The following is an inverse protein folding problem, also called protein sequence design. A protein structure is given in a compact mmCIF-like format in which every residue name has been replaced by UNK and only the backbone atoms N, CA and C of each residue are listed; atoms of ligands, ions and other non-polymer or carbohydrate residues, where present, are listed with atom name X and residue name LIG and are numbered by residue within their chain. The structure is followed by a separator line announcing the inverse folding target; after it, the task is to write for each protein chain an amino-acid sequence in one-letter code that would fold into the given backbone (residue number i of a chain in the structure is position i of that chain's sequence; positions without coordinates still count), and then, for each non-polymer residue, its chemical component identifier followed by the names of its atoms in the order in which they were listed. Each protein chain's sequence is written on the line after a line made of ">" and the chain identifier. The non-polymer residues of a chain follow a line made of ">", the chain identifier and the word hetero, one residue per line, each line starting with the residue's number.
data_IF_510780229553
#
_entry.id   IF_510780229553
#
_cell.length_a   1.000
_cell.length_b   1.000
_cell.length_c   1.000
_cell.angle_alpha   90.00
_cell.angle_beta   90.00
_cell.angle_gamma   90.00
#
_symmetry.space_group_name_H-M   'P 1'
#
loop_
_entity.id
_entity.type
_entity.pdbx_description
1 polymer ?
#
# COMPACT_ATOMS: atom_id res chain seq x y z
N UNK A 1 54.24 -7.81 -4.78
CA UNK A 1 53.93 -6.38 -5.11
C UNK A 1 52.70 -6.38 -4.85
N UNK A 2 52.10 -5.45 -4.34
CA UNK A 2 50.59 -4.94 -4.12
C UNK A 2 50.44 -3.66 -5.72
N UNK A 3 49.49 -4.86 -6.20
CA UNK A 3 48.56 -3.83 -7.80
C UNK A 3 47.62 -3.55 -7.47
N UNK A 4 47.63 -2.49 -7.61
CA UNK A 4 46.74 -1.22 -7.49
C UNK A 4 45.75 -1.52 -8.60
N UNK A 5 44.85 -2.10 -9.37
CA UNK A 5 43.47 -1.23 -10.75
C UNK A 5 43.06 -0.46 -10.56
N UNK A 6 44.03 0.76 -11.47
CA UNK A 6 43.02 1.53 -11.47
C UNK A 6 41.86 1.45 -12.67
N UNK A 7 41.10 1.96 -11.73
CA UNK A 7 39.51 1.59 -12.63
C UNK A 7 39.38 3.23 -13.18
N UNK A 8 39.28 3.47 -14.46
CA UNK A 8 38.53 4.81 -14.73
C UNK A 8 37.58 5.16 -14.21
N UNK A 9 37.25 6.70 -13.92
CA UNK A 9 36.48 7.25 -13.21
C UNK A 9 34.57 6.72 -13.43
N UNK A 10 34.63 6.69 -14.67
CA UNK A 10 33.42 6.02 -15.27
C UNK A 10 33.08 4.41 -14.66
N UNK A 11 34.27 3.84 -15.10
CA UNK A 11 33.85 2.82 -14.34
C UNK A 11 33.62 2.49 -12.75
N UNK A 12 34.04 3.08 -12.37
CA UNK A 12 34.01 3.71 -10.74
C UNK A 12 32.14 4.15 -10.72
N UNK A 13 32.45 5.31 -11.28
CA UNK A 13 30.37 5.55 -10.80
C UNK A 13 29.59 4.71 -11.73
N UNK A 14 29.93 3.65 -13.27
CA UNK A 14 29.07 3.00 -13.44
C UNK A 14 29.10 1.65 -12.01
N UNK A 15 30.21 1.33 -11.46
CA UNK A 15 29.86 0.06 -10.37
C UNK A 15 29.20 0.58 -8.66
N UNK A 16 29.15 2.52 -8.71
CA UNK A 16 28.52 2.55 -7.88
C UNK A 16 27.42 3.12 -8.44
N UNK A 17 26.97 3.41 -9.77
CA UNK A 17 25.74 3.18 -9.84
C UNK A 17 24.24 1.81 -9.76
N UNK A 18 25.38 1.23 -9.97
CA UNK A 18 24.48 -0.64 -10.06
C UNK A 18 24.65 -0.99 -8.83
N UNK A 19 25.62 -0.35 -7.74
CA UNK A 19 25.18 -0.93 -6.10
C UNK A 19 24.36 -0.19 -5.61
N UNK A 20 23.95 1.39 -6.40
CA UNK A 20 23.26 2.21 -5.65
C UNK A 20 21.88 2.20 -5.84
N UNK A 21 21.69 1.06 -6.95
CA UNK A 21 20.53 0.76 -7.90
C UNK A 21 19.58 -0.59 -6.96
N UNK A 22 20.75 -1.44 -7.00
CA UNK A 22 20.57 -2.72 -6.33
C UNK A 22 20.19 -2.82 -4.68
N UNK A 23 20.40 -1.67 -3.96
CA UNK A 23 20.33 -1.69 -2.42
C UNK A 23 19.11 -0.84 -2.52
N UNK A 24 18.66 -0.03 -3.27
CA UNK A 24 17.54 0.81 -3.47
C UNK A 24 16.03 -0.14 -3.80
N UNK A 25 16.45 -0.61 -4.94
CA UNK A 25 15.02 -1.42 -5.37
C UNK A 25 14.23 -2.50 -4.69
N UNK A 26 15.11 -3.31 -4.15
CA UNK A 26 14.48 -3.95 -2.82
C UNK A 26 13.68 -3.64 -1.92
N UNK A 27 13.82 -2.30 -1.72
CA UNK A 27 12.87 -1.36 -0.88
C UNK A 27 11.86 -1.21 -1.49
N UNK A 28 12.14 -1.44 -2.82
CA UNK A 28 10.44 -0.38 -3.45
C UNK A 28 9.53 -1.48 -4.10
N UNK A 29 9.49 -2.91 -3.93
CA UNK A 29 8.36 -3.74 -4.24
C UNK A 29 7.72 -3.52 -2.79
N UNK A 30 7.78 -3.12 -1.56
CA UNK A 30 6.55 -3.62 -0.59
C UNK A 30 5.81 -2.18 -0.25
N UNK A 31 4.39 -2.13 -0.26
CA UNK A 31 3.43 -1.93 -0.21
C UNK A 31 3.54 -0.45 1.17
N UNK A 32 4.03 -1.47 2.25
CA UNK A 32 4.33 -1.13 3.73
C UNK A 32 5.89 -1.43 4.61
N UNK A 33 6.28 -0.33 4.56
CA UNK A 33 7.32 -0.55 5.91
C UNK A 33 6.98 0.06 6.87
N UNK A 34 7.00 -0.88 8.24
CA UNK A 34 7.02 -0.26 9.52
C UNK A 34 7.74 -1.08 10.33
N UNK A 35 8.88 -1.25 10.31
CA UNK A 35 9.85 -1.98 11.29
C UNK A 35 10.10 -1.52 12.20
N UNK A 36 9.87 -1.84 13.17
CA UNK A 36 10.02 -0.74 14.87
C UNK A 36 11.59 -0.73 14.82
N UNK A 37 12.69 -1.38 14.59
CA UNK A 37 13.90 -1.88 14.53
C UNK A 37 14.40 -0.68 13.65
N UNK A 38 13.71 -0.23 12.60
CA UNK A 38 14.62 0.86 11.47
C UNK A 38 13.70 1.87 11.81
N UNK A 39 14.62 3.07 11.72
CA UNK A 39 13.73 4.65 11.68
C UNK A 39 13.20 4.99 10.64
N UNK A 40 12.73 3.79 9.75
CA UNK A 40 12.72 4.30 8.09
C UNK A 40 11.05 3.89 8.09
N UNK A 41 9.76 4.45 8.44
CA UNK A 41 8.29 4.16 7.96
C UNK A 41 8.04 4.97 6.74
N UNK A 42 7.62 4.05 5.84
CA UNK A 42 6.89 4.41 4.33
C UNK A 42 6.06 3.11 4.32
N UNK A 43 4.88 3.82 3.18
CA UNK A 43 3.74 3.19 2.62
C UNK A 43 3.41 4.12 1.01
N UNK A 44 3.39 2.98 0.51
CA UNK A 44 2.98 3.38 -1.14
C UNK A 44 1.13 3.04 -1.31
N UNK A 45 0.71 4.10 -1.48
CA UNK A 45 -0.54 4.47 -1.29
C UNK A 45 -1.44 4.29 -3.21
N UNK A 46 -2.58 3.28 -3.32
CA UNK A 46 -2.86 4.01 -4.67
C UNK A 46 -4.19 4.72 -4.38
N UNK A 47 -4.54 5.51 -4.88
CA UNK A 47 -5.57 6.47 -5.15
C UNK A 47 -6.76 6.27 -5.53
N UNK A 48 -7.78 6.07 -5.02
CA UNK A 48 -9.54 5.76 -5.41
C UNK A 48 -9.66 6.82 -5.60
N UNK A 49 -10.11 7.49 -6.49
CA UNK A 49 -11.14 9.10 -6.68
C UNK A 49 -12.51 8.52 -6.74
N UNK A 50 -12.97 9.52 -6.02
CA UNK A 50 -14.72 9.81 -5.86
C UNK A 50 -15.07 8.06 -5.24
N UNK A 51 -14.48 7.73 -4.30
CA UNK A 51 -14.47 6.48 -3.26
C UNK A 51 -14.59 6.60 -2.06
N UNK A 52 -15.06 6.00 -0.89
CA UNK A 52 -15.15 6.04 0.29
C UNK A 52 -14.88 4.46 0.66
N UNK A 53 -14.07 4.49 1.95
CA UNK A 53 -14.06 3.10 2.44
C UNK A 53 -15.20 3.36 3.81
N UNK A 54 -16.34 2.66 4.27
CA UNK A 54 -17.64 3.62 5.17
C UNK A 54 -17.37 2.05 6.48
N UNK A 55 -16.27 2.39 6.86
CA UNK A 55 -15.63 1.63 8.14
C UNK A 55 -15.67 2.52 9.22
N UNK A 56 -15.58 1.72 10.66
CA UNK A 56 -15.43 2.52 11.78
C UNK A 56 -14.11 3.48 11.49
N UNK A 57 -13.87 4.28 11.79
CA UNK A 57 -12.87 5.25 12.14
C UNK A 57 -11.75 4.73 13.25
N UNK A 58 -10.49 5.17 13.36
CA UNK A 58 -9.69 5.53 14.15
C UNK A 58 -9.67 6.75 14.34
N UNK A 59 -9.52 8.15 13.83
CA UNK A 59 -9.90 9.09 13.74
C UNK A 59 -10.50 10.10 12.69
N UNK A 60 -10.66 11.09 12.97
CA UNK A 60 -11.15 12.18 11.87
C UNK A 60 -10.18 13.62 12.14
N UNK A 61 -9.44 13.47 11.31
CA UNK A 61 -8.86 15.03 12.01
C UNK A 61 -8.90 16.11 10.85
N UNK A 62 -8.80 17.04 11.06
CA UNK A 62 -8.31 18.35 9.96
C UNK A 62 -6.87 18.41 9.45
N UNK A 63 -6.59 17.86 8.26
CA UNK A 63 -5.25 18.29 8.05
C UNK A 63 -4.82 19.61 7.00
N UNK A 64 -3.64 19.91 6.99
CA UNK A 64 -3.44 20.90 5.39
C UNK A 64 -3.25 20.40 3.87
N UNK A 65 -2.74 19.49 3.84
CA UNK A 65 -2.58 18.62 2.76
C UNK A 65 -3.10 16.97 2.59
N UNK A 66 -2.82 16.45 1.42
CA UNK A 66 -3.80 14.92 1.65
C UNK A 66 -2.28 14.11 1.65
N UNK A 67 -1.00 15.03 1.55
CA UNK A 67 0.15 14.28 2.45
C UNK A 67 0.50 14.00 4.03
N UNK A 68 -0.54 15.22 4.53
CA UNK A 68 -0.42 15.10 5.98
C UNK A 68 -1.27 14.07 6.29
N UNK A 69 -2.35 13.82 5.65
CA UNK A 69 -3.10 12.87 5.64
C UNK A 69 -2.71 11.25 6.03
N UNK A 70 -1.65 10.96 4.60
CA UNK A 70 -1.29 9.99 4.39
C UNK A 70 -0.03 9.84 5.54
N UNK A 71 0.95 10.97 5.43
CA UNK A 71 1.95 10.71 6.45
C UNK A 71 1.30 10.16 8.04
N UNK A 72 0.30 10.67 8.34
CA UNK A 72 -0.41 10.20 9.42
C UNK A 72 -0.53 9.02 9.97
N UNK A 73 -1.27 8.46 8.67
CA UNK A 73 -1.33 7.04 8.33
C UNK A 73 -0.36 6.38 8.52
N UNK A 74 1.02 6.16 7.91
CA UNK A 74 2.46 5.68 8.03
C UNK A 74 2.63 5.96 9.21
N UNK A 75 2.18 6.97 9.88
CA UNK A 75 3.01 6.72 11.81
C UNK A 75 1.96 6.15 12.55
N UNK A 76 0.97 5.96 12.03
CA UNK A 76 0.46 5.17 12.87
C UNK A 76 0.18 3.84 12.70
N UNK A 77 0.58 2.38 13.33
CA UNK A 77 0.53 1.15 12.85
C UNK A 77 -0.90 0.47 12.82
N UNK A 78 -2.05 0.84 13.61
CA UNK A 78 -3.10 0.56 13.28
C UNK A 78 -3.96 1.28 11.87
N UNK A 79 -3.25 2.29 11.20
CA UNK A 79 -3.91 2.55 10.42
C UNK A 79 -3.35 1.55 8.64
N UNK A 80 -4.45 0.98 7.62
CA UNK A 80 -4.25 0.39 6.33
C UNK A 80 -4.83 1.57 4.88
N UNK A 81 -5.30 2.31 5.36
CA UNK A 81 -6.25 3.55 4.45
C UNK A 81 -6.66 4.60 4.99
N UNK A 82 -6.95 5.64 4.07
CA UNK A 82 -7.49 7.18 4.56
C UNK A 82 -8.55 7.10 3.77
N UNK A 83 -10.00 7.94 3.84
CA UNK A 83 -10.44 8.34 3.38
C UNK A 83 -10.21 10.56 3.25
N UNK A 84 -9.79 10.66 2.28
CA UNK A 84 -9.96 12.09 2.47
C UNK A 84 -10.59 13.16 1.91
N UNK A 85 -10.76 13.92 1.77
CA UNK A 85 -11.91 14.54 1.66
C UNK A 85 -11.78 15.88 -0.04
N UNK A 86 -12.20 15.49 -0.58
CA UNK A 86 -12.22 16.21 -2.30
C UNK A 86 -12.08 17.41 -2.32
N UNK A 87 -12.63 18.09 -1.09
CA UNK A 87 -12.63 19.54 -1.40
C UNK A 87 -12.18 19.75 0.05
N UNK A 88 -11.42 21.73 -0.23
CA UNK A 88 -11.64 21.63 1.29
C UNK A 88 -12.41 22.31 2.22
N UNK A 89 -12.37 22.70 3.49
CA UNK A 89 -13.46 23.24 3.99
C UNK A 89 -12.98 24.61 4.03
N UNK A 90 -14.28 25.57 4.31
CA UNK A 90 -13.72 27.42 4.65
C UNK A 90 -12.36 28.05 5.50
N UNK A 91 -12.12 26.69 6.06
CA UNK A 91 -10.84 27.39 6.72
C UNK A 91 -9.53 26.71 6.12
N UNK A 92 -9.98 26.24 4.88
CA UNK A 92 -8.61 25.97 3.98
C UNK A 92 -8.26 24.59 4.09
N UNK A 93 -8.45 24.15 5.33
CA UNK A 93 -8.02 22.65 5.47
C UNK A 93 -9.03 21.35 4.69
N UNK A 94 -8.51 20.17 4.78
CA UNK A 94 -9.17 19.19 3.89
C UNK A 94 -9.32 18.50 5.76
N UNK A 95 -10.41 17.65 5.45
CA UNK A 95 -11.10 16.14 6.61
C UNK A 95 -10.63 15.07 5.96
N UNK A 96 -9.78 14.53 7.11
CA UNK A 96 -9.15 12.89 6.90
C UNK A 96 -9.51 12.04 7.60
N UNK A 97 -9.78 10.96 7.16
CA UNK A 97 -10.14 9.35 8.31
C UNK A 97 -9.14 8.86 7.94
N UNK A 98 -8.55 8.67 9.00
CA UNK A 98 -7.46 7.30 9.49
C UNK A 98 -8.32 6.17 9.47
N UNK A 99 -8.19 4.55 9.14
CA UNK A 99 -9.28 3.87 9.24
C UNK A 99 -8.10 2.53 9.34
N UNK A 100 -8.55 1.87 9.87
CA UNK A 100 -7.92 0.75 10.57
C UNK A 100 -7.89 -0.56 9.63
N UNK A 101 -8.51 -0.77 8.43
CA UNK A 101 -8.63 -1.51 7.37
C UNK A 101 -8.85 -0.83 6.21
N UNK A 102 -9.21 -1.81 5.02
CA UNK A 102 -8.79 -0.95 3.81
C UNK A 102 -9.73 -1.64 2.71
N UNK A 103 -9.40 -1.83 1.57
CA UNK A 103 -10.95 -2.04 0.26
C UNK A 103 -10.77 -3.46 0.21
N UNK A 104 -9.78 -4.18 0.56
CA UNK A 104 -9.11 -5.72 0.54
C UNK A 104 -9.79 -6.07 1.36
N UNK A 105 -9.61 -5.48 2.77
CA UNK A 105 -10.47 -6.86 3.86
C UNK A 105 -11.86 -6.49 4.16
N UNK A 106 -12.36 -5.01 3.45
CA UNK A 106 -13.46 -4.80 3.72
C UNK A 106 -14.25 -4.14 2.36
N UNK A 107 -14.32 -5.00 1.30
CA UNK A 107 -14.45 -4.86 -0.23
C UNK A 107 -15.92 -4.40 -0.21
N UNK A 108 -16.77 -5.20 0.61
CA UNK A 108 -18.26 -4.68 0.75
C UNK A 108 -18.70 -3.37 1.44
N UNK A 109 -17.66 -2.64 1.85
CA UNK A 109 -17.76 -1.37 2.43
C UNK A 109 -17.36 -0.27 1.84
N UNK A 110 -16.50 -0.96 0.09
CA UNK A 110 -16.03 0.11 -0.84
C UNK A 110 -16.94 0.81 -1.74
N UNK A 111 -17.31 1.89 -1.53
CA UNK A 111 -18.24 2.47 -2.35
C UNK A 111 -18.16 3.85 -3.13
N UNK A 112 -18.57 4.03 -4.05
CA UNK A 112 -18.81 5.45 -4.99
C UNK A 112 -19.04 6.20 -4.08
N UNK A 113 -18.28 7.61 -3.64
CA UNK A 113 -19.02 8.37 -3.33
C UNK A 113 -17.96 10.10 -3.71
N UNK A 114 -18.72 11.01 -3.83
CA UNK A 114 -18.38 12.27 -4.35
C UNK A 114 -17.75 13.07 -3.66
N UNK A 115 -17.95 13.06 -2.43
CA UNK A 115 -17.30 13.73 -1.03
C UNK A 115 -16.14 13.71 -0.43
N UNK A 116 -15.47 12.34 -1.00
CA UNK A 116 -13.66 11.47 -0.47
C UNK A 116 -13.13 10.94 -1.64
N UNK A 117 -11.85 10.89 -1.37
CA UNK A 117 -10.91 9.82 -2.37
C UNK A 117 -10.57 9.07 -1.20
N UNK A 118 -10.04 7.54 -1.52
CA UNK A 118 -9.80 6.99 -0.90
C UNK A 118 -8.40 6.16 -1.43
N UNK A 119 -7.60 5.90 -0.13
CA UNK A 119 -6.23 5.47 -0.12
C UNK A 119 -5.78 4.79 0.15
N UNK A 120 -6.05 4.01 -0.28
CA UNK A 120 -5.56 2.19 0.21
C UNK A 120 -3.59 2.26 0.17
N UNK A 121 -2.73 1.04 0.72
CA UNK A 121 -1.74 1.00 0.54
C UNK A 121 -1.89 -0.34 0.13
N UNK A 122 -0.78 0.12 -1.33
CA UNK A 122 -0.31 -0.68 -2.31
C UNK A 122 -0.16 -2.39 -1.87
N UNK A 123 -0.66 -3.41 -2.87
CA UNK A 123 -0.41 -4.87 -2.32
C UNK A 123 -0.84 -5.25 -3.43
N UNK A 124 -0.41 -6.61 -3.86
CA UNK A 124 -0.67 -8.01 -4.65
C UNK A 124 -1.66 -7.61 -5.20
N UNK A 125 -3.05 -7.52 -4.29
CA UNK A 125 -4.04 -7.52 -4.73
C UNK A 125 -4.96 -6.45 -5.54
N UNK A 126 -3.95 -6.18 -5.77
CA UNK A 126 -4.28 -4.85 -7.32
C UNK A 126 -4.64 -5.82 -8.33
N UNK A 127 -3.64 -6.91 -8.81
CA UNK A 127 -3.72 -7.55 -9.71
C UNK A 127 -4.70 -8.47 -10.35
N UNK A 128 -5.79 -8.34 -9.15
CA UNK A 128 -6.82 -9.02 -9.27
C UNK A 128 -6.46 -10.64 -9.13
N UNK A 129 -5.43 -10.96 -8.46
CA UNK A 129 -4.86 -12.79 -8.55
C UNK A 129 -5.90 -13.54 -8.15
N UNK A 130 -6.71 -13.32 -7.36
CA UNK A 130 -7.79 -14.96 -7.06
C UNK A 130 -9.15 -15.08 -8.34
N UNK A 131 -8.84 -16.16 -8.57
CA UNK A 131 -10.00 -16.46 -9.65
C UNK A 131 -11.48 -16.82 -9.58
N UNK A 132 -12.12 -17.12 -10.14
CA UNK A 132 -13.29 -17.75 -10.06
C UNK A 132 -14.38 -17.33 -8.93
N UNK A 133 -14.31 -15.96 -8.96
CA UNK A 133 -14.80 -14.78 -7.62
C UNK A 133 -14.43 -15.18 -6.32
N UNK A 134 -13.10 -15.66 -6.19
CA UNK A 134 -12.32 -15.40 -4.95
C UNK A 134 -11.90 -14.35 -4.66
N UNK A 135 -12.18 -13.92 -3.16
CA UNK A 135 -12.00 -12.48 -2.70
C UNK A 135 -10.86 -12.34 -1.98
N UNK A 136 -9.96 -11.27 -2.61
CA UNK A 136 -8.39 -11.06 -2.42
C UNK A 136 -8.51 -10.63 -0.79
N UNK A 137 -7.45 -10.77 -0.22
CA UNK A 137 -7.10 -9.92 1.39
C UNK A 137 -5.51 -9.36 1.43
N UNK A 138 -5.43 -8.43 1.62
CA UNK A 138 -3.70 -8.21 0.91
C UNK A 138 -2.80 -8.78 2.88
N UNK A 139 -1.87 -9.12 2.53
CA UNK A 139 -0.65 -9.66 4.06
C UNK A 139 0.01 -8.68 3.89
N UNK A 140 0.16 -7.46 4.49
CA UNK A 140 1.16 -6.16 4.64
C UNK A 140 2.66 -6.29 5.28
N UNK A 141 2.58 -7.10 5.92
CA UNK A 141 3.81 -7.60 6.71
C UNK A 141 4.86 -8.46 6.18
N UNK A 142 4.24 -9.11 5.06
CA UNK A 142 4.43 -10.09 3.87
C UNK A 142 5.00 -9.54 2.93
N UNK A 143 4.33 -8.45 2.56
CA UNK A 143 4.22 -8.00 0.89
C UNK A 143 3.28 -9.20 0.58
N UNK A 144 2.72 -9.94 0.83
CA UNK A 144 1.98 -10.99 0.19
C UNK A 144 0.22 -10.43 0.13
N UNK A 145 -0.53 -11.47 -0.36
CA UNK A 145 -1.77 -11.84 -0.29
C UNK A 145 -2.51 -13.34 0.17
N UNK A 146 -4.28 -13.70 0.25
CA UNK A 146 -4.26 -14.78 0.70
C UNK A 146 -6.16 -14.94 -0.45
N UNK A 147 -5.98 -15.63 -0.63
CA UNK A 147 -7.44 -15.76 -1.45
C UNK A 147 -8.80 -16.57 -0.95
N UNK A 148 -9.50 -15.69 -0.10
CA UNK A 148 -10.61 -16.83 0.03
C UNK A 148 -11.51 -17.39 -0.82
N UNK A 149 -11.41 -18.60 -1.24
CA UNK A 149 -12.00 -19.36 -2.62
C UNK A 149 -13.95 -19.46 -2.53
N UNK A 150 -14.43 -19.14 -3.65
CA UNK A 150 -15.68 -20.03 -3.66
C UNK A 150 -15.70 -21.21 -3.39
N UNK A 151 -16.99 -21.89 -3.19
CA UNK A 151 -17.22 -22.74 -2.19
C UNK A 151 -16.69 -24.42 -3.30
N UNK A 152 -16.53 -24.25 -4.98
CA UNK A 152 -16.29 -25.29 -5.40
C UNK A 152 -14.69 -24.91 -6.13
N UNK A 153 -13.73 -24.25 -5.07
CA UNK A 153 -12.38 -23.89 -6.00
C UNK A 153 -11.42 -23.94 -4.61
N UNK A 154 -10.21 -23.60 -4.89
CA UNK A 154 -8.90 -24.09 -4.08
C UNK A 154 -7.64 -23.71 -5.08
N UNK A 155 -6.92 -23.80 -3.97
CA UNK A 155 -5.41 -23.43 -5.02
C UNK A 155 -5.24 -21.84 -4.11
N UNK A 156 -3.91 -21.18 -4.69
CA UNK A 156 -3.54 -20.16 -3.92
C UNK A 156 -4.14 -19.08 -4.39
N UNK A 157 -4.67 -19.03 -5.95
CA UNK A 157 -5.69 -18.05 -6.78
C UNK A 157 -6.62 -18.82 -6.99
N UNK A 158 -7.32 -20.06 -6.01
CA UNK A 158 -8.83 -20.67 -6.22
C UNK A 158 -8.55 -21.16 -7.97
N UNK A 159 -7.25 -20.92 -8.60
CA UNK A 159 -7.41 -21.92 -9.99
C UNK A 159 -8.49 -23.46 -10.32
N UNK A 160 -7.73 -24.29 -9.23
CA UNK A 160 -8.13 -25.54 -9.10
C UNK A 160 -9.56 -25.87 -8.29
N UNK A 161 -10.47 -26.65 -9.40
CA UNK A 161 -12.52 -27.17 -8.53
C UNK A 161 -11.50 -28.03 -7.60
N UNK A 162 -12.42 -28.28 -6.78
CA UNK A 162 -12.38 -29.08 -5.14
C UNK A 162 -13.25 -30.55 -5.74
N UNK A 163 -12.22 -30.98 -5.04
CA UNK A 163 -12.57 -32.91 -5.94
C UNK A 163 -12.49 -33.13 -7.17
N UNK A 164 -12.03 -32.91 -7.87
CA UNK A 164 -11.36 -33.20 -9.26
C UNK A 164 -10.05 -33.70 -9.33
#
# INVERSE_FOLDING_TARGET
>A
MNGFVLLSVSTFIYFTYHILDQGFCEAAQAGLQRDPNKNLRFAQFNEHLYHVLDVPKIETVNVQTGRHCLLRCVKNDQCFSTNIAAFHRPDGNISCEILPTDKYHQSEKFKANHTYHHYSIMSPCESFPCQHGGTCKALYETDDYSCTCAQNYTGRNCEMPRGK
#
